data_IF_945434300300
#
_entry.id   IF_945434300300
#
_cell.length_a   1.000
_cell.length_b   1.000
_cell.length_c   1.000
_cell.angle_alpha   90.00
_cell.angle_beta   90.00
_cell.angle_gamma   90.00
#
_symmetry.space_group_name_H-M   'P 1'
#
loop_
_entity.id
_entity.type
_entity.pdbx_description
1 polymer ?
#
# COMPACT_ATOMS: atom_id res chain seq x y z
N UNK A 1 -3.17 7.68 22.82
CA UNK A 1 -2.96 8.79 22.27
C UNK A 1 -2.07 9.19 22.63
N UNK A 2 -1.35 9.87 21.34
CA UNK A 2 0.23 9.79 20.77
C UNK A 2 0.47 11.38 21.52
N UNK A 3 1.38 11.48 22.36
CA UNK A 3 1.49 12.94 22.93
C UNK A 3 2.43 13.77 22.15
N UNK A 4 1.81 14.87 22.16
CA UNK A 4 2.79 16.00 20.48
C UNK A 4 3.59 16.07 20.89
N UNK A 5 4.54 15.87 19.53
CA UNK A 5 6.16 15.50 19.66
C UNK A 5 6.59 17.07 19.24
N UNK A 6 7.42 17.31 20.42
CA UNK A 6 8.15 18.76 21.11
C UNK A 6 9.30 18.57 20.03
N UNK A 7 9.60 19.96 19.66
CA UNK A 7 10.65 20.48 18.86
C UNK A 7 12.32 19.57 19.41
N UNK A 8 12.26 19.59 20.86
CA UNK A 8 13.48 18.91 21.67
C UNK A 8 13.45 17.71 21.19
N UNK A 9 12.40 16.86 21.28
CA UNK A 9 12.25 15.35 20.51
C UNK A 9 12.52 15.58 19.31
N UNK A 10 12.06 16.15 17.96
CA UNK A 10 12.13 16.12 16.54
C UNK A 10 13.83 16.40 16.43
N UNK A 11 15.19 17.21 17.63
CA UNK A 11 16.26 17.60 17.63
C UNK A 11 17.16 16.37 17.68
N UNK A 12 16.55 15.57 19.34
CA UNK A 12 17.23 14.12 19.08
C UNK A 12 16.93 13.32 18.53
N UNK A 13 15.99 13.08 17.88
CA UNK A 13 15.55 12.27 16.76
C UNK A 13 16.65 12.06 15.87
N UNK A 14 16.92 13.59 15.38
CA UNK A 14 17.99 14.28 14.30
C UNK A 14 19.48 13.41 14.42
N UNK A 15 19.86 13.52 15.46
CA UNK A 15 20.70 13.56 16.68
C UNK A 15 21.08 12.01 16.15
N UNK A 16 20.48 11.45 16.88
CA UNK A 16 20.33 9.50 17.11
C UNK A 16 20.61 8.98 15.26
N UNK A 17 19.69 9.56 14.87
CA UNK A 17 19.69 9.11 12.94
C UNK A 17 21.05 9.57 12.55
N UNK A 18 21.42 10.38 12.74
CA UNK A 18 22.77 11.06 11.90
C UNK A 18 23.54 10.26 12.84
N UNK A 19 23.78 10.25 13.91
CA UNK A 19 24.66 9.18 14.94
C UNK A 19 24.92 6.99 13.99
N UNK A 20 23.47 7.10 13.50
CA UNK A 20 23.39 5.11 13.00
C UNK A 20 24.04 5.75 11.63
N UNK A 21 24.07 6.93 10.86
CA UNK A 21 24.26 6.94 9.63
C UNK A 21 23.19 6.98 8.54
N UNK A 22 21.80 7.01 9.21
CA UNK A 22 20.55 6.79 8.95
C UNK A 22 19.82 8.29 8.18
N UNK A 23 19.57 7.89 6.69
CA UNK A 23 18.58 9.00 6.28
C UNK A 23 17.29 9.42 6.81
N UNK A 24 17.06 9.76 7.33
CA UNK A 24 15.75 9.96 7.70
C UNK A 24 14.40 9.85 6.78
N UNK A 25 15.00 9.89 5.42
CA UNK A 25 13.70 9.80 4.34
C UNK A 25 14.20 7.86 4.06
N UNK A 26 15.06 7.40 4.47
CA UNK A 26 15.03 5.64 4.31
C UNK A 26 14.19 5.24 5.57
N UNK A 27 13.99 5.74 6.76
CA UNK A 27 13.12 4.99 7.43
C UNK A 27 11.57 5.57 6.96
N UNK A 28 11.16 6.45 5.80
CA UNK A 28 10.10 6.10 5.48
C UNK A 28 9.58 5.24 4.66
N UNK A 29 10.74 4.39 3.98
CA UNK A 29 11.08 4.04 2.87
C UNK A 29 10.57 2.22 3.68
N UNK A 30 11.22 2.35 4.98
CA UNK A 30 11.84 1.37 5.59
C UNK A 30 10.64 0.15 6.97
N UNK A 31 10.47 1.85 7.14
CA UNK A 31 9.19 1.45 8.27
C UNK A 31 8.13 0.75 7.28
N UNK A 32 7.95 -0.52 8.13
CA UNK A 32 6.55 -1.34 7.82
C UNK A 32 5.71 -0.11 8.30
N UNK A 33 4.63 0.47 7.47
CA UNK A 33 3.45 0.92 7.99
C UNK A 33 2.95 0.50 9.03
N UNK A 34 3.26 1.12 10.42
CA UNK A 34 2.48 1.44 11.79
C UNK A 34 1.80 2.71 11.55
N UNK A 35 2.25 3.42 10.94
CA UNK A 35 1.45 4.52 10.21
C UNK A 35 0.33 4.35 9.77
N UNK A 36 -1.06 3.87 11.00
CA UNK A 36 -2.49 3.96 10.57
C UNK A 36 -2.90 3.24 9.61
N UNK A 37 -3.50 2.23 9.72
CA UNK A 37 -4.30 1.86 8.62
C UNK A 37 -5.37 2.05 7.76
N UNK A 38 -5.83 4.10 7.95
CA UNK A 38 -6.97 4.52 8.06
C UNK A 38 -6.58 5.44 6.61
N UNK A 39 -5.43 6.40 6.21
CA UNK A 39 -4.94 7.24 5.56
C UNK A 39 -4.77 6.88 4.26
N UNK A 40 -4.96 5.44 3.74
CA UNK A 40 -4.81 5.73 2.16
C UNK A 40 -6.38 4.84 1.55
N UNK A 41 -7.97 5.85 1.33
CA UNK A 41 -8.43 4.81 1.00
C UNK A 41 -8.45 4.14 0.04
N UNK A 42 -8.30 2.24 0.14
CA UNK A 42 -7.82 1.59 -0.81
C UNK A 42 -9.64 1.75 -1.57
N UNK A 43 -9.26 1.72 -2.94
CA UNK A 43 -9.92 2.07 -3.88
C UNK A 43 -10.64 0.60 -3.78
N UNK A 44 -12.04 0.43 -4.22
CA UNK A 44 -13.07 -0.59 -4.32
C UNK A 44 -12.71 -0.97 -5.58
N UNK A 45 -12.95 -1.85 -5.51
CA UNK A 45 -12.83 -2.60 -7.42
C UNK A 45 -13.42 -1.91 -8.32
N UNK A 46 -14.71 -1.30 -8.72
CA UNK A 46 -15.61 -0.49 -9.56
C UNK A 46 -14.77 0.26 -9.51
N UNK A 47 -14.17 1.34 -8.42
CA UNK A 47 -12.90 2.72 -9.02
C UNK A 47 -11.97 2.45 -9.67
N UNK A 48 -11.20 0.76 -9.32
CA UNK A 48 -10.35 0.13 -9.92
C UNK A 48 -10.01 -0.34 -11.08
N UNK A 49 -11.14 -0.98 -11.83
CA UNK A 49 -11.31 -1.29 -13.08
C UNK A 49 -11.48 -0.56 -13.90
N UNK A 50 -11.18 0.92 -13.96
CA UNK A 50 -11.39 1.83 -15.33
C UNK A 50 -10.01 2.45 -15.45
N UNK A 51 -9.67 2.32 -14.46
CA UNK A 51 -7.84 2.80 -13.96
C UNK A 51 -6.75 1.81 -14.89
N UNK A 52 -7.49 0.33 -14.55
CA UNK A 52 -6.46 -0.61 -15.33
C UNK A 52 -7.03 -1.07 -16.87
N UNK A 53 -8.12 -0.51 -17.07
CA UNK A 53 -8.68 -0.93 -18.47
C UNK A 53 -7.93 -0.03 -19.31
N UNK A 54 -7.90 1.55 -18.67
CA UNK A 54 -6.80 2.64 -19.36
C UNK A 54 -5.51 2.44 -19.35
N UNK A 55 -5.11 1.84 -18.72
CA UNK A 55 -3.68 1.31 -19.19
C UNK A 55 -2.93 0.10 -19.85
N UNK A 56 -4.04 -0.69 -19.94
CA UNK A 56 -3.73 -1.84 -20.75
C UNK A 56 -4.19 -1.69 -22.22
N UNK A 57 -3.73 -2.65 -23.36
CA UNK A 57 -4.26 -2.19 -24.70
C UNK A 57 -5.92 -2.61 -24.62
N UNK A 58 -6.11 -2.18 -25.61
CA UNK A 58 -7.92 -2.07 -25.84
C UNK A 58 -8.07 -3.44 -26.02
N UNK A 59 -7.23 -4.50 -26.67
CA UNK A 59 -7.31 -6.06 -26.81
C UNK A 59 -7.39 -7.23 -25.70
N UNK A 60 -6.39 -6.46 -24.55
CA UNK A 60 -6.06 -7.25 -23.59
C UNK A 60 -7.59 -6.74 -22.32
N UNK A 61 -7.73 -5.25 -22.34
CA UNK A 61 -9.06 -4.86 -21.96
C UNK A 61 -10.26 -5.79 -22.00
N UNK A 62 -10.38 -5.84 -23.88
CA UNK A 62 -11.49 -6.62 -24.32
C UNK A 62 -11.26 -8.41 -23.80
N UNK A 63 -10.38 -8.83 -23.53
CA UNK A 63 -10.37 -10.22 -23.21
C UNK A 63 -10.23 -10.34 -21.62
N UNK A 64 -10.33 -9.28 -20.92
CA UNK A 64 -10.45 -9.59 -19.62
C UNK A 64 -11.37 -8.84 -18.91
N UNK A 65 -12.59 -8.23 -19.88
CA UNK A 65 -13.67 -7.76 -19.46
C UNK A 65 -14.39 -8.57 -18.59
N UNK A 66 -14.61 -10.21 -19.38
CA UNK A 66 -15.41 -11.08 -18.91
C UNK A 66 -15.19 -11.23 -17.38
N UNK A 67 -13.52 -11.06 -16.44
CA UNK A 67 -13.39 -11.52 -15.59
C UNK A 67 -13.28 -10.21 -14.38
N UNK A 68 -13.15 -8.97 -15.29
CA UNK A 68 -13.73 -7.78 -14.35
C UNK A 68 -14.98 -7.62 -14.49
N UNK A 69 -15.83 -7.84 -14.98
CA UNK A 69 -17.54 -8.24 -14.87
C UNK A 69 -17.68 -8.49 -13.81
N UNK A 70 -17.34 -10.25 -13.68
CA UNK A 70 -17.26 -10.88 -12.53
C UNK A 70 -17.09 -10.50 -11.15
N UNK A 71 -15.62 -10.13 -11.21
CA UNK A 71 -14.83 -9.08 -9.72
C UNK A 71 -15.98 -8.10 -8.98
N UNK A 72 -16.45 -7.10 -10.18
CA UNK A 72 -17.71 -6.05 -10.04
C UNK A 72 -18.89 -6.47 -9.06
N UNK A 73 -19.29 -7.62 -9.66
CA UNK A 73 -20.45 -7.89 -9.12
C UNK A 73 -20.38 -9.05 -8.00
N UNK A 74 -19.16 -9.15 -7.82
CA UNK A 74 -18.91 -9.97 -6.06
C UNK A 74 -18.43 -9.35 -5.44
N UNK A 75 -17.46 -8.06 -5.63
CA UNK A 75 -16.86 -7.70 -5.27
C UNK A 75 -16.63 -6.06 -5.35
N UNK A 76 -17.71 -5.71 -6.53
CA UNK A 76 -17.44 -4.19 -6.66
C UNK A 76 -17.48 -3.12 -5.57
N UNK A 77 -18.25 -3.30 -4.82
CA UNK A 77 -18.51 -2.32 -3.52
C UNK A 77 -17.25 -2.54 -2.76
N UNK A 78 -16.17 -3.64 -1.81
CA UNK A 78 -15.55 -3.98 -1.06
C UNK A 78 -14.29 -3.45 -1.44
N UNK A 79 -14.21 -3.01 -0.58
CA UNK A 79 -12.41 -1.91 -0.25
C UNK A 79 -11.49 -3.33 -0.36
N UNK A 80 -10.14 -2.59 -1.44
CA UNK A 80 -9.34 -3.62 -1.59
C UNK A 80 -8.22 -3.75 -0.13
N UNK A 81 -8.29 -5.18 -0.22
CA UNK A 81 -7.60 -4.80 1.32
C UNK A 81 -5.93 -5.26 0.87
N UNK A 82 -4.94 -4.14 1.51
CA UNK A 82 -3.46 -4.38 1.35
C UNK A 82 -2.99 -6.43 1.45
N UNK A 83 -2.77 -6.69 0.85
CA UNK A 83 -2.42 -8.01 0.68
C UNK A 83 -1.15 -8.19 1.37
N UNK A 84 -0.76 -8.16 2.57
CA UNK A 84 0.58 -8.77 3.37
C UNK A 84 1.21 -9.54 2.58
N UNK A 85 2.54 -10.03 1.80
CA UNK A 85 3.21 -10.90 1.51
C UNK A 85 3.13 -11.97 2.25
N UNK A 86 2.43 -12.96 2.14
CA UNK A 86 2.36 -14.26 3.10
C UNK A 86 3.69 -14.72 3.13
N UNK A 87 4.60 -14.65 3.57
CA UNK A 87 6.41 -15.28 3.69
C UNK A 87 5.69 -16.78 3.36
N UNK A 88 6.50 -17.20 1.90
CA UNK A 88 6.22 -18.01 1.41
C UNK A 88 7.29 -19.12 2.20
N UNK A 89 6.96 -19.66 3.00
CA UNK A 89 7.73 -21.09 3.30
C UNK A 89 8.08 -21.53 2.42
N UNK A 90 8.99 -21.78 2.00
CA UNK A 90 9.46 -22.69 0.57
C UNK A 90 9.75 -23.73 0.39
N UNK A 91 8.98 -23.75 -0.95
CA UNK A 91 8.84 -25.46 -1.41
C UNK A 91 9.84 -26.35 -1.51
N UNK A 92 10.44 -27.19 -0.57
CA UNK A 92 11.02 -27.80 -0.57
C UNK A 92 10.65 -29.21 -2.19
N UNK A 93 11.69 -28.94 -2.74
CA UNK A 93 11.20 -30.11 -4.12
C UNK A 93 11.64 -31.06 -3.51
#
# INVERSE_FOLDING_TARGET
MNAPVTQQDLEAARLLLSRLGVDPADLVITAPAEAAPEQWPMPTIREWIPVVAGLVSPSTAASYGSYWNKAEAEWGDRRMARSRPARSRGCRR
#
